data_IF_521445572365
#
_entry.id   IF_521445572365
#
_cell.length_a   1.000
_cell.length_b   1.000
_cell.length_c   1.000
_cell.angle_alpha   90.00
_cell.angle_beta   90.00
_cell.angle_gamma   90.00
#
_symmetry.space_group_name_H-M   'P 1'
#
loop_
_entity.id
_entity.type
_entity.pdbx_description
1 polymer ?
#
# COMPACT_ATOMS: atom_id res chain seq x y z
N UNK A 1 27.15 -15.28 22.60
CA UNK A 1 25.96 -16.10 21.87
C UNK A 1 24.99 -14.56 22.27
N UNK A 2 25.14 -14.10 20.86
CA UNK A 2 23.84 -12.84 20.53
C UNK A 2 22.88 -13.22 20.87
N UNK A 3 22.52 -12.79 22.07
CA UNK A 3 20.55 -12.40 22.22
C UNK A 3 20.50 -11.08 21.35
N UNK A 4 19.46 -11.90 19.78
CA UNK A 4 19.04 -10.77 19.29
C UNK A 4 17.87 -9.83 20.11
N UNK A 5 18.00 -8.58 20.13
CA UNK A 5 17.43 -8.40 21.16
C UNK A 5 15.79 -8.25 20.15
N UNK A 6 14.60 -8.35 20.53
CA UNK A 6 13.42 -8.99 19.65
C UNK A 6 13.21 -7.24 19.44
N UNK A 7 12.99 -6.77 18.26
CA UNK A 7 12.86 -5.30 17.62
C UNK A 7 11.43 -4.36 18.55
N UNK A 8 11.21 -3.44 19.51
CA UNK A 8 10.34 -3.48 19.41
C UNK A 8 9.19 -2.98 18.66
N UNK A 9 7.90 -3.72 18.91
CA UNK A 9 6.99 -3.51 17.84
C UNK A 9 6.12 -2.37 18.65
N UNK A 10 5.48 -1.75 17.22
CA UNK A 10 4.42 -0.80 18.27
C UNK A 10 3.02 -1.49 17.60
N UNK A 11 2.52 -2.15 17.08
CA UNK A 11 0.92 -2.52 16.81
C UNK A 11 0.96 -3.90 17.89
N UNK A 12 0.70 -3.93 18.90
CA UNK A 12 0.81 -5.18 20.06
C UNK A 12 -0.29 -5.34 20.06
N UNK A 13 -1.40 -4.82 19.77
CA UNK A 13 -2.98 -5.12 19.89
C UNK A 13 -3.66 -4.46 19.20
N UNK A 14 -4.40 -5.58 18.16
CA UNK A 14 -4.96 -4.98 16.81
C UNK A 14 -6.22 -4.13 16.88
N UNK A 15 -6.56 -3.93 18.24
CA UNK A 15 -7.74 -3.10 18.97
C UNK A 15 -7.05 -2.19 19.35
N UNK A 16 -6.13 -2.15 20.03
CA UNK A 16 -5.39 -0.83 20.46
C UNK A 16 -5.35 0.40 19.52
N UNK A 17 -5.73 1.85 20.20
CA UNK A 17 -5.36 2.83 19.09
C UNK A 17 -3.69 3.09 19.61
N UNK A 18 -3.09 3.30 18.06
CA UNK A 18 -1.48 4.07 18.83
C UNK A 18 -1.54 5.14 17.81
N UNK A 19 -1.34 6.70 18.75
CA UNK A 19 -1.06 8.04 18.43
C UNK A 19 0.23 8.13 17.81
N UNK A 20 0.24 8.41 16.54
CA UNK A 20 1.61 8.57 16.15
C UNK A 20 1.50 9.73 14.89
N UNK A 21 2.66 10.70 15.50
CA UNK A 21 2.85 11.83 14.70
C UNK A 21 3.17 12.32 13.80
N UNK A 22 2.43 12.75 12.51
CA UNK A 22 3.33 13.15 11.73
C UNK A 22 4.45 13.91 12.07
N UNK A 23 5.29 13.77 11.07
CA UNK A 23 7.01 13.98 10.79
C UNK A 23 7.38 14.64 9.98
N UNK A 24 6.76 14.18 8.96
CA UNK A 24 7.14 14.24 7.34
C UNK A 24 6.41 14.11 6.24
N UNK A 25 5.94 14.91 5.42
CA UNK A 25 5.27 15.29 4.70
C UNK A 25 5.20 15.64 3.33
N UNK A 26 5.61 14.81 2.04
CA UNK A 26 6.15 15.28 0.62
C UNK A 26 5.22 15.07 -0.28
N UNK A 27 5.34 16.17 -0.99
CA UNK A 27 4.50 16.33 -2.24
C UNK A 27 4.96 15.33 -3.38
N UNK A 28 4.74 14.26 -3.91
CA UNK A 28 4.52 13.35 -5.25
C UNK A 28 4.03 13.44 -6.56
N UNK A 29 3.01 14.13 -6.41
CA UNK A 29 2.55 14.66 -7.86
C UNK A 29 1.07 15.63 -7.15
N UNK A 30 0.27 16.35 -8.28
CA UNK A 30 -0.63 17.26 -7.67
C UNK A 30 -1.85 17.13 -6.91
N UNK A 31 -1.85 15.74 -6.76
CA UNK A 31 -3.04 14.84 -5.62
C UNK A 31 -2.69 13.92 -4.91
N UNK A 32 -0.52 13.58 -5.15
CA UNK A 32 -0.85 12.70 -4.38
C UNK A 32 0.63 13.01 -3.25
N UNK A 33 0.42 12.22 -1.76
CA UNK A 33 1.27 12.88 -0.86
C UNK A 33 2.53 11.35 -0.01
N UNK A 34 3.09 11.69 0.21
CA UNK A 34 3.72 10.71 1.39
C UNK A 34 3.61 11.08 2.71
N UNK A 35 3.48 10.66 3.29
CA UNK A 35 3.39 11.10 4.98
C UNK A 35 3.87 9.78 5.35
N UNK A 36 4.77 10.23 6.46
CA UNK A 36 5.44 9.25 7.39
C UNK A 36 5.34 10.08 8.95
N UNK A 37 5.16 8.89 9.48
CA UNK A 37 4.54 8.85 10.90
C UNK A 37 5.41 8.23 11.63
N UNK A 38 6.14 9.48 13.00
CA UNK A 38 6.85 8.43 14.11
C UNK A 38 6.93 7.47 15.08
N UNK A 39 7.04 6.23 14.67
CA UNK A 39 6.93 5.00 16.07
C UNK A 39 7.50 5.59 16.86
N UNK A 40 7.26 4.81 18.10
CA UNK A 40 7.32 5.11 19.72
C UNK A 40 8.93 5.24 19.63
N UNK A 41 10.12 5.14 19.21
CA UNK A 41 11.17 5.01 19.04
C UNK A 41 11.57 4.73 17.75
N UNK A 42 13.43 5.14 17.47
CA UNK A 42 14.29 5.19 16.36
C UNK A 42 14.61 3.32 16.20
N UNK A 43 13.99 2.75 17.07
CA UNK A 43 14.21 1.26 16.67
C UNK A 43 13.26 0.59 17.03
N UNK A 44 12.02 1.17 16.93
CA UNK A 44 10.34 0.72 16.63
C UNK A 44 10.59 -0.21 15.29
N UNK A 45 9.70 -1.10 15.05
CA UNK A 45 8.90 -1.19 13.88
C UNK A 45 7.76 -0.95 14.01
N UNK A 46 6.69 -0.87 13.10
CA UNK A 46 5.46 -0.89 12.67
C UNK A 46 4.68 -2.43 13.72
N UNK A 47 5.37 -3.60 13.15
CA UNK A 47 4.54 -5.18 13.68
C UNK A 47 3.80 -5.54 12.29
N UNK A 48 3.79 -4.91 11.36
CA UNK A 48 2.79 -5.27 10.15
C UNK A 48 3.34 -6.58 9.00
N UNK A 49 2.51 -7.50 9.66
CA UNK A 49 2.71 -8.69 9.16
C UNK A 49 2.37 -8.42 6.81
N UNK A 50 2.86 -8.83 6.46
CA UNK A 50 2.75 -8.76 5.01
C UNK A 50 1.39 -9.23 4.42
N UNK A 51 1.16 -8.72 3.55
CA UNK A 51 -0.58 -8.95 3.12
C UNK A 51 -1.70 -8.17 4.23
N UNK A 52 -1.28 -7.75 5.49
CA UNK A 52 -2.56 -6.97 6.05
C UNK A 52 -1.85 -5.08 6.23
N UNK A 53 -3.03 -4.75 6.70
CA UNK A 53 -2.94 -3.03 6.46
C UNK A 53 -3.40 -2.10 8.06
N UNK A 54 -3.36 -1.17 8.35
CA UNK A 54 -3.53 -0.11 9.56
C UNK A 54 -4.66 0.70 9.28
N UNK A 55 -5.23 0.77 10.30
CA UNK A 55 -6.67 1.61 10.14
C UNK A 55 -6.05 2.81 10.35
N UNK A 56 -6.42 3.97 10.03
CA UNK A 56 -6.31 5.57 10.55
C UNK A 56 -7.72 5.65 11.05
N UNK A 57 -7.67 6.38 12.08
CA UNK A 57 -8.68 6.96 12.86
C UNK A 57 -8.78 8.19 13.33
N UNK A 58 -10.16 8.92 12.88
CA UNK A 58 -9.75 10.89 13.51
C UNK A 58 -11.22 11.14 13.77
N UNK A 59 -11.52 12.27 14.05
CA UNK A 59 -12.48 12.89 14.55
C UNK A 59 -12.53 13.81 13.88
N UNK A 60 -13.74 13.51 12.36
CA UNK A 60 -13.65 14.81 11.26
C UNK A 60 -15.03 14.95 11.53
N UNK A 61 -15.49 16.39 11.68
CA UNK A 61 -17.01 17.15 12.32
C UNK A 61 -17.75 16.45 12.97
N UNK A 62 -16.87 16.03 14.28
CA UNK A 62 -17.66 15.32 15.27
C UNK A 62 -18.46 14.25 14.51
N UNK A 63 -17.60 13.68 13.98
CA UNK A 63 -17.78 11.64 13.27
C UNK A 63 -16.44 11.22 13.25
N UNK A 64 -16.67 10.18 14.02
CA UNK A 64 -15.27 8.95 13.78
C UNK A 64 -15.36 8.75 12.19
N UNK A 65 -14.31 8.91 11.78
CA UNK A 65 -13.31 8.09 10.33
C UNK A 65 -12.65 7.50 10.36
N UNK A 66 -12.49 6.03 9.85
CA UNK A 66 -12.28 5.40 9.77
C UNK A 66 -11.38 4.69 8.76
N UNK A 67 -10.88 4.85 7.69
CA UNK A 67 -9.91 4.68 6.75
C UNK A 67 -8.59 3.19 6.89
N UNK A 68 -9.09 2.19 6.31
CA UNK A 68 -7.61 1.16 5.90
C UNK A 68 -6.81 1.71 4.56
N UNK A 69 -5.26 1.77 5.51
CA UNK A 69 -4.04 1.91 4.08
C UNK A 69 -3.02 1.03 4.89
N UNK A 70 -2.65 0.44 3.72
CA UNK A 70 -1.54 -0.47 3.34
C UNK A 70 -0.23 0.36 3.11
N UNK A 71 0.40 0.74 4.70
CA UNK A 71 1.74 1.41 4.31
C UNK A 71 2.79 0.29 3.28
N UNK A 72 3.62 1.89 2.69
CA UNK A 72 4.67 1.30 1.42
C UNK A 72 6.29 1.17 2.31
N UNK A 73 6.33 1.46 3.80
CA UNK A 73 7.54 0.94 4.58
C UNK A 73 7.06 -0.77 4.70
N UNK A 74 8.27 -1.15 5.20
CA UNK A 74 7.99 -2.49 5.52
C UNK A 74 8.84 -2.34 7.84
N UNK A 75 8.37 -3.86 8.08
CA UNK A 75 9.28 -4.00 9.55
C UNK A 75 10.81 -3.92 9.24
N UNK A 76 11.46 -3.46 8.02
CA UNK A 76 12.82 -3.13 8.24
C UNK A 76 13.11 -2.00 8.11
N UNK A 77 12.14 -1.18 7.96
CA UNK A 77 12.18 0.52 8.27
C UNK A 77 11.77 0.47 10.06
N UNK A 78 13.07 1.02 10.26
CA UNK A 78 12.46 1.29 11.90
C UNK A 78 12.26 3.28 12.25
N UNK A 79 11.32 3.30 13.37
CA UNK A 79 11.80 4.65 13.55
C UNK A 79 10.08 5.42 12.87
N UNK A 80 10.07 4.62 11.68
CA UNK A 80 8.67 5.79 11.12
C UNK A 80 7.90 4.01 9.93
N UNK A 81 6.52 4.63 9.87
CA UNK A 81 5.66 4.41 9.20
C UNK A 81 5.31 5.39 7.80
N UNK A 82 5.63 5.03 6.51
CA UNK A 82 5.11 5.52 5.06
C UNK A 82 3.91 5.49 4.65
N UNK A 83 3.19 6.08 4.21
CA UNK A 83 1.57 6.19 3.53
C UNK A 83 2.16 7.11 2.53
N UNK A 84 1.56 6.33 1.39
CA UNK A 84 1.26 7.19 -0.14
C UNK A 84 -0.41 7.27 -0.49
N UNK A 85 -0.52 8.25 -0.21
CA UNK A 85 -2.59 8.57 -0.58
C UNK A 85 -2.50 9.73 -0.96
N UNK A 86 -4.22 9.51 -2.59
CA UNK A 86 -4.22 10.30 -2.93
C UNK A 86 -5.18 11.52 -2.09
N UNK A 87 -4.49 12.29 -2.53
CA UNK A 87 -6.10 13.19 -2.12
C UNK A 87 -7.21 13.90 -3.07
N UNK A 88 -8.28 13.48 -2.27
CA UNK A 88 -9.46 13.96 -2.83
C UNK A 88 -10.14 14.95 -2.72
N UNK A 89 -9.61 16.12 -3.20
CA UNK A 89 -9.79 17.39 -3.04
C UNK A 89 -11.48 17.56 -3.18
N UNK A 90 -11.78 18.44 -2.92
CA UNK A 90 -13.37 19.23 -2.75
C UNK A 90 -13.46 19.56 -4.11
N UNK A 91 -14.98 19.91 -4.34
CA UNK A 91 -15.09 20.71 -6.00
C UNK A 91 -14.09 20.55 -7.24
N UNK A 92 -13.56 19.01 -6.83
CA UNK A 92 -12.93 17.93 -8.17
C UNK A 92 -13.68 17.26 -9.06
N UNK A 93 -14.42 16.59 -8.56
CA UNK A 93 -15.27 15.31 -9.21
C UNK A 93 -16.81 15.60 -8.86
N UNK A 94 -17.32 15.86 -10.14
CA UNK A 94 -18.25 15.95 -10.27
C UNK A 94 -19.85 15.36 -9.35
N UNK A 95 -19.34 14.33 -9.00
CA UNK A 95 -20.31 13.00 -8.31
C UNK A 95 -19.55 13.26 -6.94
N UNK A 96 -18.65 13.77 -6.67
CA UNK A 96 -18.30 13.97 -5.35
C UNK A 96 -17.46 15.16 -5.05
N UNK A 97 -18.86 15.93 -4.58
CA UNK A 97 -17.85 17.69 -4.51
C UNK A 97 -17.08 17.99 -3.21
N UNK A 98 -17.69 17.41 -2.06
CA UNK A 98 -17.43 17.00 -1.03
C UNK A 98 -15.79 16.85 -0.93
N UNK A 99 -15.34 15.74 -1.74
CA UNK A 99 -13.80 15.05 -1.69
C UNK A 99 -13.57 14.18 -0.77
N UNK A 100 -12.45 13.80 -0.22
CA UNK A 100 -12.42 12.17 0.50
C UNK A 100 -11.90 13.04 1.81
N UNK A 101 -13.12 12.72 3.06
CA UNK A 101 -12.81 13.56 4.67
C UNK A 101 -11.43 13.31 4.89
N UNK A 102 -11.33 11.83 5.07
CA UNK A 102 -9.99 11.57 5.90
C UNK A 102 -8.85 12.16 4.91
N UNK A 103 -8.38 12.27 3.71
CA UNK A 103 -7.51 12.29 2.70
C UNK A 103 -7.55 13.83 2.93
N UNK A 104 -8.35 14.54 2.64
CA UNK A 104 -8.32 15.89 3.13
C UNK A 104 -7.75 16.72 4.97
N UNK A 105 -8.47 15.70 5.45
CA UNK A 105 -8.01 15.77 6.88
C UNK A 105 -5.98 15.68 7.16
N UNK A 106 -5.56 14.33 6.11
CA UNK A 106 -4.56 14.32 6.56
C UNK A 106 -3.69 15.48 5.74
N UNK A 107 -3.90 15.76 4.38
CA UNK A 107 -3.41 16.95 3.56
C UNK A 107 -3.29 18.21 4.65
N UNK A 108 -4.01 18.28 5.38
CA UNK A 108 -4.07 19.65 6.57
C UNK A 108 -3.50 19.60 7.47
N UNK A 109 -3.25 18.41 7.86
CA UNK A 109 -2.30 17.72 9.23
C UNK A 109 -0.79 18.16 8.88
N UNK A 110 -0.49 19.18 10.33
CA UNK A 110 0.93 19.82 10.43
C UNK A 110 2.06 19.11 11.04
N UNK A 111 2.58 19.33 10.73
CA UNK A 111 4.05 18.19 11.38
C UNK A 111 3.53 18.55 12.68
N UNK A 112 4.05 17.13 13.83
CA UNK A 112 4.11 16.89 14.70
C UNK A 112 2.76 16.63 14.99
N UNK A 113 1.31 16.78 14.63
CA UNK A 113 0.38 16.45 14.57
C UNK A 113 0.05 14.88 15.05
N UNK A 114 -1.10 14.18 15.74
CA UNK A 114 -1.30 13.22 16.08
C UNK A 114 -2.28 12.63 15.20
N UNK A 115 -2.30 11.39 14.74
CA UNK A 115 -3.18 10.53 14.15
C UNK A 115 -3.50 8.91 14.55
N UNK A 116 -4.42 8.92 15.47
CA UNK A 116 -4.32 7.28 15.73
C UNK A 116 -4.48 6.27 14.68
N UNK A 117 -3.63 5.53 14.85
CA UNK A 117 -3.30 3.74 14.13
C UNK A 117 -4.06 2.57 14.98
N UNK A 118 -4.40 2.14 13.80
CA UNK A 118 -4.79 0.44 14.56
C UNK A 118 -5.11 -0.59 13.79
N UNK A 119 -4.23 -1.73 14.18
CA UNK A 119 -3.92 -2.74 13.32
C UNK A 119 -3.03 -3.64 13.85
N UNK A 120 -2.66 -4.69 13.42
CA UNK A 120 -2.76 -5.57 12.59
C UNK A 120 -4.08 -5.95 12.03
N UNK A 121 -4.69 -5.27 10.48
CA UNK A 121 -5.81 -5.73 10.41
C UNK A 121 -5.71 -6.45 8.61
N UNK A 122 -6.12 -7.42 8.46
CA UNK A 122 -6.33 -8.29 6.86
C UNK A 122 -6.54 -9.80 7.27
N UNK A 123 -6.67 -10.64 6.43
CA UNK A 123 -7.40 -11.61 6.23
C UNK A 123 -6.36 -12.51 5.08
N UNK A 124 -5.25 -11.75 4.58
CA UNK A 124 -3.92 -12.95 3.88
C UNK A 124 -2.89 -12.39 4.76
N UNK A 125 -2.15 -13.17 4.86
CA UNK A 125 -0.92 -13.18 5.51
C UNK A 125 -0.02 -14.15 4.55
N UNK A 126 1.48 -13.92 4.24
CA UNK A 126 2.53 -14.16 2.94
C UNK A 126 3.44 -14.62 4.44
N UNK A 127 3.64 -16.08 4.49
CA UNK A 127 4.33 -16.79 5.46
C UNK A 127 5.28 -16.79 4.72
N UNK A 128 6.16 -16.74 3.47
CA UNK A 128 7.64 -16.73 2.88
C UNK A 128 6.54 -17.56 1.68
N UNK A 129 7.84 -18.61 1.05
CA UNK A 129 7.83 -18.60 -0.68
C UNK A 129 6.25 -19.66 -1.12
N UNK A 130 5.85 -18.83 -1.80
CA UNK A 130 4.46 -19.44 -2.49
C UNK A 130 3.13 -19.49 -0.82
N UNK A 131 3.44 -19.32 0.11
CA UNK A 131 3.04 -19.85 1.45
C UNK A 131 1.60 -18.73 1.96
N UNK A 132 1.09 -18.90 1.73
CA UNK A 132 -0.29 -17.66 2.08
C UNK A 132 -0.92 -18.59 3.31
N UNK A 133 -1.46 -17.91 3.86
CA UNK A 133 -2.49 -17.96 5.11
C UNK A 133 -3.60 -17.02 4.59
N UNK A 134 -5.06 -17.51 4.56
CA UNK A 134 -6.29 -17.02 3.67
C UNK A 134 -7.09 -17.29 5.04
N UNK A 135 -7.57 -15.88 5.62
CA UNK A 135 -9.06 -16.55 6.73
C UNK A 135 -10.43 -15.88 5.50
N UNK A 136 -10.97 -17.13 5.81
CA UNK A 136 -12.54 -17.38 5.61
C UNK A 136 -13.63 -16.24 5.89
N UNK A 137 -13.18 -15.32 7.25
CA UNK A 137 -13.93 -14.58 7.70
C UNK A 137 -13.15 -13.43 8.77
N UNK A 138 -13.43 -12.93 9.23
CA UNK A 138 -12.95 -12.32 10.15
C UNK A 138 -12.13 -13.11 11.94
N UNK A 139 -13.17 -14.06 12.24
CA UNK A 139 -13.12 -14.75 12.90
C UNK A 139 -12.72 -15.92 13.30
N UNK A 140 -12.45 -17.04 11.73
CA UNK A 140 -11.81 -17.69 11.62
C UNK A 140 -9.88 -18.22 11.46
N UNK A 141 -9.45 -19.28 11.86
CA UNK A 141 -8.41 -19.08 11.85
C UNK A 141 -7.85 -18.72 10.09
N UNK A 142 -6.06 -18.66 10.04
CA UNK A 142 -6.10 -18.58 8.11
C UNK A 142 -6.23 -19.89 7.79
N UNK A 143 -5.94 -19.98 6.77
CA UNK A 143 -6.41 -21.54 5.92
C UNK A 143 -5.02 -21.20 4.96
N UNK A 144 -4.25 -22.54 5.37
CA UNK A 144 -2.91 -22.54 4.59
C UNK A 144 -3.35 -22.96 2.96
N UNK A 145 -2.47 -21.98 2.19
CA UNK A 145 -2.47 -22.13 0.59
C UNK A 145 -1.50 -21.87 -0.13
N UNK A 146 -0.60 -22.82 -0.60
CA UNK A 146 0.32 -23.07 -1.43
C UNK A 146 -0.25 -22.63 -2.68
N UNK A 147 0.60 -21.30 -3.42
CA UNK A 147 0.68 -20.97 -4.94
C UNK A 147 1.53 -20.86 -5.13
N UNK A 148 2.44 -21.05 -6.26
CA UNK A 148 3.24 -20.81 -7.13
C UNK A 148 3.32 -19.68 -8.14
N UNK A 149 2.40 -18.51 -8.23
CA UNK A 149 1.78 -17.56 -8.81
C UNK A 149 0.84 -17.13 -8.75
N UNK A 150 1.09 -15.83 -8.66
CA UNK A 150 -0.13 -14.75 -7.40
C UNK A 150 -0.54 -13.84 -8.75
N UNK A 151 -1.91 -14.34 -9.63
CA UNK A 151 -2.29 -13.23 -10.11
C UNK A 151 -3.16 -11.71 -9.04
N UNK A 152 -2.68 -10.39 -9.80
CA UNK A 152 -2.95 -9.25 -9.03
C UNK A 152 -3.51 -8.33 -9.89
N UNK A 153 -4.92 -7.66 -9.43
CA UNK A 153 -5.26 -6.04 -10.05
C UNK A 153 -5.22 -5.19 -9.42
N UNK A 154 -4.86 -4.29 -9.66
CA UNK A 154 -5.05 -2.86 -9.16
C UNK A 154 -5.53 -2.04 -9.96
N UNK A 155 -6.26 -0.94 -8.85
CA UNK A 155 -6.60 0.00 -9.53
C UNK A 155 -6.41 1.60 -8.54
N UNK A 156 -5.52 2.50 -9.28
CA UNK A 156 -5.33 3.46 -8.79
C UNK A 156 -4.51 3.47 -7.17
N UNK A 157 -4.94 3.85 -5.93
CA UNK A 157 -4.41 3.83 -4.61
C UNK A 157 -4.34 2.41 -4.53
N UNK A 158 -5.50 1.28 -4.88
CA UNK A 158 -5.09 -0.28 -4.85
C UNK A 158 -4.17 -1.01 -5.00
N UNK A 159 -2.93 -0.78 -5.83
CA UNK A 159 -1.44 -0.80 -6.06
C UNK A 159 -0.90 -1.13 -4.58
N UNK A 160 -1.31 -0.16 -3.31
CA UNK A 160 -0.21 -0.50 -2.06
C UNK A 160 -0.22 -2.07 -1.54
N UNK A 161 -1.28 -2.42 -1.14
CA UNK A 161 -1.13 -4.26 -0.73
C UNK A 161 -0.49 -4.86 -1.44
N UNK A 162 -0.29 -4.65 -2.96
CA UNK A 162 0.18 -5.40 -4.01
C UNK A 162 1.85 -5.44 -3.82
N UNK A 163 1.89 -3.88 -3.76
CA UNK A 163 3.35 -3.60 -3.96
C UNK A 163 4.09 -4.28 -2.98
N UNK A 164 3.33 -4.19 -1.28
CA UNK A 164 3.86 -4.70 0.04
C UNK A 164 3.87 -6.64 -0.42
N UNK A 165 3.10 -6.92 -1.31
CA UNK A 165 3.72 -7.80 -1.64
C UNK A 165 5.06 -8.38 -2.18
N UNK A 166 4.83 -7.35 -3.50
CA UNK A 166 6.04 -7.91 -4.74
C UNK A 166 7.28 -7.18 -3.98
N UNK A 167 7.08 -6.26 -3.50
CA UNK A 167 8.73 -5.92 -2.58
C UNK A 167 9.11 -7.00 -1.50
N UNK A 168 8.19 -7.61 -0.55
CA UNK A 168 8.31 -8.66 0.15
C UNK A 168 9.39 -9.86 -0.37
N UNK A 169 8.57 -10.54 -1.83
CA UNK A 169 9.15 -11.22 -2.58
C UNK A 169 10.22 -11.11 -3.23
N UNK A 170 10.62 -10.34 -4.30
CA UNK A 170 11.33 -9.86 -4.69
C UNK A 170 12.66 -9.70 -4.19
N UNK A 171 12.75 -9.02 -2.50
CA UNK A 171 13.48 -8.92 -1.52
C UNK A 171 14.07 -10.22 -1.05
N UNK A 172 13.42 -11.46 -1.70
CA UNK A 172 13.89 -12.60 -0.97
C UNK A 172 14.33 -13.43 -1.87
N UNK A 173 15.95 -13.87 -2.35
CA UNK A 173 16.22 -14.45 -3.15
C UNK A 173 15.75 -15.98 -3.14
N UNK A 174 15.33 -16.21 -2.23
CA UNK A 174 15.07 -17.84 -2.34
C UNK A 174 13.44 -17.91 -2.28
N UNK A 175 12.89 -17.16 -2.68
CA UNK A 175 11.30 -16.82 -2.75
C UNK A 175 11.34 -17.19 -4.73
N UNK A 176 10.74 -17.87 -5.27
CA UNK A 176 10.59 -18.07 -6.13
C UNK A 176 9.04 -17.55 -6.95
N UNK A 177 8.38 -17.16 -5.81
CA UNK A 177 7.07 -17.28 -6.32
C UNK A 177 7.00 -16.32 -7.31
N UNK A 178 6.02 -16.40 -8.47
CA UNK A 178 5.78 -15.64 -9.53
C UNK A 178 4.76 -14.52 -9.39
N UNK A 179 4.83 -13.73 -9.84
CA UNK A 179 3.85 -12.54 -9.71
C UNK A 179 3.54 -11.85 -11.11
N UNK A 180 2.17 -11.88 -11.75
CA UNK A 180 1.32 -11.07 -12.52
C UNK A 180 0.55 -9.93 -12.41
N UNK A 181 0.91 -8.50 -12.57
CA UNK A 181 0.15 -7.63 -11.68
C UNK A 181 -0.62 -6.96 -13.23
N UNK A 182 -1.97 -6.50 -13.23
CA UNK A 182 -2.66 -5.61 -14.24
C UNK A 182 -2.89 -4.93 -13.06
N UNK A 183 -2.21 -3.16 -13.41
CA UNK A 183 -2.58 -1.70 -13.05
C UNK A 183 -3.39 -0.69 -13.91
N UNK A 184 -4.55 -0.74 -13.21
CA UNK A 184 -5.02 -0.18 -14.00
C UNK A 184 -5.41 1.46 -13.11
N UNK A 185 -5.02 2.29 -14.08
CA UNK A 185 -5.26 3.94 -13.99
C UNK A 185 -6.25 4.48 -14.72
N UNK A 186 -6.07 6.15 -14.61
CA UNK A 186 -7.13 6.66 -15.52
C UNK A 186 -6.23 7.45 -16.22
N UNK A 187 -4.81 7.46 -15.94
CA UNK A 187 -4.14 8.48 -17.09
C UNK A 187 -2.60 7.53 -16.87
N UNK A 188 -1.70 7.88 -17.60
CA UNK A 188 -0.29 8.11 -17.29
C UNK A 188 0.35 8.42 -16.05
N UNK A 189 -0.36 10.02 -16.02
CA UNK A 189 0.62 10.67 -14.70
C UNK A 189 -0.16 10.19 -13.34
N UNK A 190 -1.21 9.45 -13.66
CA UNK A 190 -2.18 8.91 -12.24
C UNK A 190 -1.33 7.22 -11.81
N UNK A 191 -0.16 6.61 -12.64
CA UNK A 191 0.38 5.53 -12.35
C UNK A 191 1.28 5.79 -10.91
N UNK A 192 0.78 5.47 -9.73
CA UNK A 192 1.76 5.41 -9.15
C UNK A 192 2.89 4.41 -8.62
N UNK A 193 4.35 4.86 -8.00
CA UNK A 193 4.92 4.23 -7.65
C UNK A 193 5.79 3.36 -9.20
N UNK A 194 5.20 3.97 -10.24
CA UNK A 194 5.56 3.54 -11.71
C UNK A 194 7.43 3.38 -11.92
N UNK A 195 7.64 4.41 -11.50
CA UNK A 195 9.64 3.55 -11.87
C UNK A 195 9.82 2.76 -10.75
N UNK A 196 9.60 2.38 -10.16
CA UNK A 196 10.09 0.86 -8.89
C UNK A 196 9.57 -0.06 -9.64
N UNK A 197 7.90 -0.23 -9.91
CA UNK A 197 7.22 -1.22 -10.54
C UNK A 197 8.20 -1.99 -11.99
N UNK A 198 8.40 -0.81 -13.00
CA UNK A 198 9.25 -1.34 -14.22
C UNK A 198 10.35 -1.82 -14.08
N UNK A 199 11.50 -0.87 -12.94
CA UNK A 199 12.62 -1.51 -12.08
C UNK A 199 12.64 -3.08 -11.58
N UNK A 200 11.41 -3.57 -10.79
CA UNK A 200 11.08 -4.67 -10.49
C UNK A 200 10.85 -5.88 -11.61
N UNK A 201 10.36 -5.03 -12.99
CA UNK A 201 9.48 -5.96 -13.54
C UNK A 201 10.99 -6.23 -14.49
N UNK A 202 12.58 -5.29 -14.55
CA UNK A 202 13.23 -5.28 -15.44
C UNK A 202 14.03 -6.22 -15.02
N UNK A 203 14.28 -6.42 -13.57
CA UNK A 203 15.56 -6.82 -13.21
C UNK A 203 15.13 -8.20 -12.24
N UNK A 204 13.50 -8.79 -12.33
CA UNK A 204 12.92 -10.06 -12.30
C UNK A 204 11.64 -10.28 -13.26
N UNK A 205 12.04 -10.54 -14.37
CA UNK A 205 11.16 -10.45 -15.37
C UNK A 205 11.24 -12.43 -15.71
N UNK A 206 11.38 -13.37 -15.17
CA UNK A 206 10.92 -14.77 -14.81
C UNK A 206 9.96 -14.41 -13.86
N UNK A 207 10.26 -13.96 -12.96
CA UNK A 207 9.45 -13.95 -11.45
C UNK A 207 8.09 -12.61 -11.64
N UNK A 208 8.52 -11.35 -12.11
CA UNK A 208 7.08 -10.47 -12.13
C UNK A 208 7.34 -10.09 -13.38
N UNK A 209 5.72 -10.02 -13.83
CA UNK A 209 5.34 -9.19 -14.82
C UNK A 209 4.31 -8.31 -14.52
N UNK A 210 4.02 -7.41 -15.19
CA UNK A 210 3.62 -5.90 -15.25
C UNK A 210 2.69 -5.39 -16.49
N UNK A 211 1.33 -5.32 -16.47
CA UNK A 211 0.63 -4.98 -17.52
C UNK A 211 0.23 -3.57 -16.88
N UNK A 212 -0.04 -2.61 -17.69
CA UNK A 212 -0.22 -1.04 -17.90
C UNK A 212 -2.38 -1.35 -18.09
N UNK A 213 -3.46 -0.86 -17.80
CA UNK A 213 -4.33 -0.27 -18.61
C UNK A 213 -4.48 1.46 -17.83
N UNK A 214 -5.03 1.96 -19.11
CA UNK A 214 -5.34 3.45 -18.96
C UNK A 214 -6.82 3.90 -19.42
N UNK A 215 -7.69 4.30 -18.91
CA UNK A 215 -9.42 4.68 -19.34
C UNK A 215 -8.69 6.00 -19.98
N UNK A 216 -7.94 6.79 -20.18
CA UNK A 216 -7.17 7.87 -21.20
C UNK A 216 -5.91 7.66 -21.78
N UNK A 217 -5.51 6.76 -22.38
CA UNK A 217 -4.47 6.85 -23.10
C UNK A 217 -4.05 8.13 -23.62
N UNK A 218 -2.01 8.61 -23.44
CA UNK A 218 -1.60 9.64 -23.75
C UNK A 218 -2.21 9.51 -25.28
N UNK A 219 -2.29 11.22 -25.83
CA UNK A 219 -1.88 11.16 -27.51
C UNK A 219 -0.78 10.82 -27.94
N UNK A 220 0.21 9.75 -28.27
CA UNK A 220 1.50 9.64 -28.37
C UNK A 220 1.67 8.00 -28.23
N UNK A 221 3.12 7.78 -28.39
CA UNK A 221 3.70 6.78 -28.09
C UNK A 221 3.52 6.77 -26.94
N UNK A 222 2.59 5.35 -26.27
CA UNK A 222 3.31 4.50 -24.81
C UNK A 222 4.39 3.77 -24.80
N UNK A 223 5.39 4.41 -23.95
CA UNK A 223 6.70 3.53 -23.06
C UNK A 223 6.34 3.25 -22.26
N UNK A 224 6.80 2.03 -21.97
CA UNK A 224 6.96 1.40 -20.48
C UNK A 224 8.01 0.62 -20.17
N UNK A 225 9.15 0.61 -19.45
CA UNK A 225 9.64 -0.74 -19.57
C UNK A 225 9.78 -1.84 -18.80
N UNK A 226 9.95 -2.96 -19.18
CA UNK A 226 9.06 -4.11 -18.74
C UNK A 226 8.31 -4.19 -18.45
N UNK A 227 7.12 -3.49 -19.15
CA UNK A 227 5.75 -3.54 -18.95
C UNK A 227 5.18 -3.60 -20.08
N UNK A 228 3.63 -4.07 -20.32
CA UNK A 228 2.69 -3.99 -21.69
C UNK A 228 1.53 -3.16 -21.28
N UNK A 229 1.37 -2.20 -22.30
CA UNK A 229 0.25 -1.73 -22.45
C UNK A 229 -0.62 -2.70 -22.61
N UNK A 230 -1.94 -2.45 -21.98
CA UNK A 230 -3.46 -3.71 -22.64
C UNK A 230 -4.18 -3.03 -22.82
N UNK A 231 -4.80 -3.29 -24.45
CA UNK A 231 -5.69 -2.07 -25.18
C UNK A 231 -6.94 -1.95 -24.03
N UNK A 232 -8.06 -1.21 -23.70
CA UNK A 232 -8.98 -0.87 -22.96
C UNK A 232 -9.74 -2.19 -22.47
N UNK A 233 -10.29 -2.50 -21.39
CA UNK A 233 -11.09 -3.63 -21.13
C UNK A 233 -12.18 -2.48 -21.28
N UNK A 234 -12.51 -1.42 -21.14
CA UNK A 234 -13.75 -0.62 -21.52
C UNK A 234 -14.46 -0.95 -22.63
N UNK A 235 -14.09 -1.70 -23.80
CA UNK A 235 -14.66 -2.31 -24.77
C UNK A 235 -15.87 -3.03 -25.02
N UNK A 236 -15.60 -3.70 -23.51
CA UNK A 236 -16.66 -4.58 -23.16
C UNK A 236 -17.96 -3.82 -22.44
N UNK A 237 -19.00 -3.45 -23.65
CA UNK A 237 -20.16 -3.02 -23.29
C UNK A 237 -20.85 -3.14 -24.60
#
# INVERSE_FOLDING_TARGET
>A
MNSRRREPITLRDPEAKYPLPLIEKEEISHNTRRFRFGLPSPDHVLGLPVGNYVQLLAKIDNELVVRAYTPVSSDDDRGFVDLIIKIYFKNVHPQYPEGGKMTQYLENMKIGETIFFRGPKGRLFYHGPGNLGIRPDQTSEPKKKLADHLGMIAGGTGITPMLQLIRHITKDPSDMTRMSLIFANQTEEDILVRKELEEIARTHPDQFNLWYTLDRPPIGPWSAEGATLLSNFAQFH
#
